data_IF_890438205964
#
_entry.id   IF_890438205964
#
_cell.length_a   1.000
_cell.length_b   1.000
_cell.length_c   1.000
_cell.angle_alpha   90.00
_cell.angle_beta   90.00
_cell.angle_gamma   90.00
#
_symmetry.space_group_name_H-M   'P 1'
#
loop_
_entity.id
_entity.type
_entity.pdbx_description
1 polymer ?
#
# COMPACT_ATOMS: atom_id res chain seq x y z
N UNK A 1 -23.91 18.30 -8.21
CA UNK A 1 -23.45 16.99 -8.65
C UNK A 1 -22.79 16.79 -8.00
N UNK A 2 -22.38 15.89 -6.58
CA UNK A 2 -21.31 15.57 -6.20
C UNK A 2 -20.38 14.30 -7.22
N UNK A 3 -19.26 14.77 -7.63
CA UNK A 3 -18.98 13.78 -8.66
C UNK A 3 -18.19 12.72 -6.90
N UNK A 4 -18.64 11.27 -7.08
CA UNK A 4 -18.14 10.53 -6.66
C UNK A 4 -16.91 9.86 -7.17
N UNK A 5 -16.18 11.35 -6.72
CA UNK A 5 -14.78 10.61 -7.18
C UNK A 5 -14.53 9.14 -6.28
N UNK A 6 -14.40 7.88 -6.79
CA UNK A 6 -13.85 6.73 -6.02
C UNK A 6 -12.63 6.83 -5.82
N UNK A 7 -12.41 6.85 -4.14
CA UNK A 7 -10.77 7.09 -3.78
C UNK A 7 -9.97 5.86 -4.82
N UNK A 8 -9.58 6.27 -5.75
CA UNK A 8 -8.56 5.30 -7.00
C UNK A 8 -7.99 4.70 -5.31
N UNK A 9 -7.94 3.05 -5.99
CA UNK A 9 -6.76 2.34 -5.17
C UNK A 9 -6.00 1.20 -6.28
N UNK A 10 -5.03 1.68 -6.64
CA UNK A 10 -3.66 1.42 -7.44
C UNK A 10 -2.46 0.37 -7.14
N UNK A 11 -1.78 -0.55 -7.58
CA UNK A 11 -1.19 -1.15 -7.43
C UNK A 11 -0.47 -1.42 -8.91
N UNK A 12 0.85 -1.07 -8.77
CA UNK A 12 1.85 -1.56 -9.71
C UNK A 12 3.06 -2.24 -9.05
N UNK A 13 3.13 -3.42 -9.97
CA UNK A 13 4.27 -3.96 -9.46
C UNK A 13 5.31 -4.54 -10.54
N UNK A 14 6.29 -3.64 -10.63
CA UNK A 14 7.52 -3.69 -11.58
C UNK A 14 8.07 -5.34 -11.36
N UNK A 15 8.41 -6.21 -11.89
CA UNK A 15 9.17 -7.48 -11.73
C UNK A 15 9.36 -7.70 -10.35
N UNK A 16 8.24 -8.01 -10.18
CA UNK A 16 8.14 -8.60 -8.50
C UNK A 16 9.50 -8.24 -7.57
N UNK A 17 9.74 -7.02 -8.14
CA UNK A 17 11.07 -6.46 -6.94
C UNK A 17 10.24 -4.38 -6.54
N UNK A 18 9.26 -4.03 -7.34
CA UNK A 18 9.55 -2.79 -7.02
C UNK A 18 7.95 -2.69 -7.20
N UNK A 19 6.76 -2.28 -5.92
CA UNK A 19 5.51 -2.30 -5.37
C UNK A 19 5.20 -1.00 -5.01
N UNK A 20 4.47 -0.17 -6.10
CA UNK A 20 3.92 0.93 -5.56
C UNK A 20 2.83 0.88 -5.72
N UNK A 21 2.25 1.86 -4.44
CA UNK A 21 0.73 1.20 -3.88
C UNK A 21 0.03 3.01 -3.66
N UNK A 22 -1.69 2.99 -3.99
CA UNK A 22 -2.23 4.22 -3.64
C UNK A 22 -3.18 3.73 -2.43
N UNK A 23 -3.45 5.08 -1.37
CA UNK A 23 -4.86 4.71 -0.76
C UNK A 23 -4.49 3.28 0.30
N UNK A 24 -3.25 3.90 0.62
CA UNK A 24 -2.79 3.52 2.30
C UNK A 24 -2.92 4.45 3.33
N UNK A 25 -3.81 3.63 4.41
CA UNK A 25 -4.67 4.06 5.63
C UNK A 25 -3.41 4.04 6.61
N UNK A 26 -3.10 2.76 6.91
CA UNK A 26 -2.02 3.20 8.33
C UNK A 26 -0.48 1.66 7.71
N UNK A 27 0.45 1.74 7.95
CA UNK A 27 0.71 -0.11 8.16
C UNK A 27 0.84 -0.38 9.42
N UNK A 28 0.08 -1.85 9.03
CA UNK A 28 -0.47 -2.76 10.40
C UNK A 28 0.90 -3.76 10.91
N UNK A 29 1.74 -3.74 10.25
CA UNK A 29 3.16 -4.73 9.78
C UNK A 29 3.59 -4.87 9.08
N UNK A 30 5.07 -4.86 9.58
CA UNK A 30 6.17 -4.97 8.27
C UNK A 30 7.35 -5.63 9.07
N UNK A 31 7.87 -6.34 8.35
CA UNK A 31 9.23 -7.52 8.62
C UNK A 31 9.88 -8.06 7.44
N UNK A 32 10.74 -8.73 7.09
CA UNK A 32 11.39 -8.94 5.98
C UNK A 32 10.53 -10.07 4.98
N UNK A 33 9.98 -10.40 5.24
CA UNK A 33 9.23 -11.57 4.68
C UNK A 33 7.79 -11.03 4.46
N UNK A 34 7.37 -10.23 4.87
CA UNK A 34 5.26 -9.44 4.86
C UNK A 34 5.40 -8.14 5.34
N UNK A 35 4.47 -7.46 4.34
CA UNK A 35 4.12 -6.45 4.98
C UNK A 35 2.59 -6.54 5.10
N UNK A 36 1.82 -5.85 5.98
CA UNK A 36 0.44 -5.68 6.47
C UNK A 36 -0.10 -4.49 6.45
N UNK A 37 -0.71 -4.03 5.61
CA UNK A 37 -1.23 -2.58 5.38
C UNK A 37 -2.85 -2.48 5.56
N UNK A 38 -3.34 -1.55 6.14
CA UNK A 38 -4.76 -0.85 5.98
C UNK A 38 -4.85 -0.24 4.75
N UNK A 39 -5.94 -0.21 4.31
CA UNK A 39 -6.00 0.48 2.76
C UNK A 39 -7.57 1.16 3.22
N UNK A 40 -8.02 2.28 2.24
CA UNK A 40 -9.17 2.32 1.68
C UNK A 40 -9.98 1.12 1.46
N UNK A 41 -9.41 0.11 1.04
CA UNK A 41 -10.57 -0.79 0.42
C UNK A 41 -10.67 -1.73 1.03
N UNK A 42 -10.02 -1.93 2.40
CA UNK A 42 -9.25 -2.97 3.57
C UNK A 42 -8.05 -3.30 3.73
N UNK A 43 -7.64 -4.65 4.28
CA UNK A 43 -6.81 -5.04 4.68
C UNK A 43 -5.57 -5.57 3.06
N UNK A 44 -4.34 -5.55 2.84
CA UNK A 44 -3.43 -6.06 1.98
C UNK A 44 -2.61 -6.38 2.76
N UNK A 45 -2.64 -7.94 2.12
CA UNK A 45 -1.47 -8.53 2.93
C UNK A 45 -0.54 -8.89 1.48
N UNK A 46 0.88 -8.27 1.84
CA UNK A 46 1.76 -8.77 1.04
C UNK A 46 2.88 -9.60 1.58
N UNK A 47 3.70 -10.39 0.60
CA UNK A 47 4.38 -11.48 1.32
C UNK A 47 5.69 -11.50 0.34
N UNK A 48 6.64 -11.64 0.95
CA UNK A 48 7.95 -11.32 -0.03
C UNK A 48 9.44 -11.84 0.60
N UNK A 49 10.51 -12.20 0.13
CA UNK A 49 11.66 -11.86 1.00
C UNK A 49 12.77 -10.58 0.98
N UNK A 50 13.18 -10.43 1.97
CA UNK A 50 14.19 -9.30 1.59
C UNK A 50 13.22 -7.61 1.45
N UNK A 51 12.06 -7.79 2.29
CA UNK A 51 11.51 -6.84 2.24
C UNK A 51 11.85 -5.76 2.47
N UNK A 52 11.74 -4.09 1.78
CA UNK A 52 12.17 -2.76 2.55
C UNK A 52 10.72 -1.87 2.17
N UNK A 53 10.50 -1.09 3.31
CA UNK A 53 9.36 0.03 2.76
C UNK A 53 10.67 1.34 2.72
N UNK A 54 10.85 1.52 1.04
CA UNK A 54 11.82 3.17 1.05
C UNK A 54 11.32 4.48 1.50
N UNK A 55 10.03 4.41 0.93
CA UNK A 55 9.13 5.84 1.98
C UNK A 55 7.34 5.28 1.70
N UNK A 56 7.53 6.20 3.23
CA UNK A 56 6.01 6.28 3.31
C UNK A 56 5.39 7.78 3.89
N UNK A 57 4.70 7.68 2.68
CA UNK A 57 4.61 9.85 2.74
C UNK A 57 3.04 9.39 2.93
N UNK A 58 2.61 9.87 4.76
CA UNK A 58 1.06 9.86 5.12
C UNK A 58 0.94 11.38 5.00
N UNK A 59 0.97 11.99 4.01
CA UNK A 59 0.98 13.38 4.20
C UNK A 59 -0.35 13.87 4.19
N UNK A 60 -1.49 12.98 4.34
CA UNK A 60 -2.99 13.57 4.43
C UNK A 60 -3.15 12.20 5.65
N UNK A 61 -2.40 12.46 6.57
CA UNK A 61 -3.53 12.42 8.31
C UNK A 61 -4.45 13.53 8.71
#
# INVERSE_FOLDING_TARGET
>A
METNIKKEHSLNLLNRQKLDLTGVVDVISFNEDSVILNTKLGTLNIKGKNMRVNKLNVDNG
#
